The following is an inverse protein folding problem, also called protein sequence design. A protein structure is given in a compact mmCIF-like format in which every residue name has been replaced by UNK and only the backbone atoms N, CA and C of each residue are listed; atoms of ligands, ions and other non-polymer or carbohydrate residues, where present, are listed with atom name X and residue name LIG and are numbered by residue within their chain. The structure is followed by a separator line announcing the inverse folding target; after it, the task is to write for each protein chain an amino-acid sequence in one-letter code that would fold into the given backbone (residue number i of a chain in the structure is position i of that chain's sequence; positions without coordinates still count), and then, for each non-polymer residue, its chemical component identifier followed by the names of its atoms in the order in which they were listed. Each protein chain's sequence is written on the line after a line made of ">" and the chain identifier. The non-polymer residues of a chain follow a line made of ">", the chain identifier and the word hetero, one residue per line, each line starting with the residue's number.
data_IF_815774785167
#
_entry.id   IF_815774785167
#
_cell.length_a   1.000
_cell.length_b   1.000
_cell.length_c   1.000
_cell.angle_alpha   90.00
_cell.angle_beta   90.00
_cell.angle_gamma   90.00
#
_symmetry.space_group_name_H-M   'P 1'
#
loop_
_entity.id
_entity.type
_entity.pdbx_description
1 polymer ?
#
# COMPACT_ATOMS: atom_id res chain seq x y z
N UNK A 1 -1.66 8.33 -12.45
CA UNK A 1 -0.61 7.67 -12.87
C UNK A 1 -0.88 6.50 -11.44
N UNK A 2 -1.10 5.13 -12.33
CA UNK A 2 -1.42 3.81 -10.93
C UNK A 2 0.04 3.35 -10.90
N UNK A 3 -0.04 2.61 -9.62
CA UNK A 3 1.11 1.89 -9.17
C UNK A 3 1.55 0.87 -10.13
N UNK A 4 3.28 1.15 -10.50
CA UNK A 4 3.89 0.13 -11.26
C UNK A 4 4.38 -0.72 -10.33
N UNK A 5 4.80 -2.01 -10.96
CA UNK A 5 5.50 -3.32 -10.27
C UNK A 5 7.00 -2.65 -9.61
N UNK A 6 7.49 -2.01 -10.72
CA UNK A 6 8.72 -0.79 -9.96
C UNK A 6 8.39 -0.39 -8.42
N UNK A 7 7.22 0.02 -8.26
CA UNK A 7 6.47 1.18 -6.79
C UNK A 7 6.60 0.33 -6.28
N UNK A 8 5.59 -1.12 -6.06
CA UNK A 8 4.92 -2.17 -5.36
C UNK A 8 6.48 -2.31 -4.89
N UNK A 9 7.57 -2.89 -5.56
CA UNK A 9 9.13 -3.33 -4.72
C UNK A 9 9.43 -2.71 -3.79
N UNK A 10 9.28 -1.22 -4.20
CA UNK A 10 10.05 -0.44 -3.37
C UNK A 10 8.93 -0.37 -2.04
N UNK A 11 7.62 -0.45 -1.87
CA UNK A 11 6.79 -0.46 -0.74
C UNK A 11 6.87 -1.22 -0.01
N UNK A 12 7.23 -2.74 -0.70
CA UNK A 12 7.23 -4.05 -0.41
C UNK A 12 8.90 -3.93 0.58
N UNK A 13 9.90 -3.97 -0.18
CA UNK A 13 10.68 -3.48 1.03
C UNK A 13 11.10 -2.96 1.83
N UNK A 14 10.38 -2.18 2.16
CA UNK A 14 10.22 -0.86 2.97
C UNK A 14 9.28 -1.39 4.17
N UNK A 15 8.25 -2.24 3.87
CA UNK A 15 7.49 -2.98 5.31
C UNK A 15 7.78 -4.25 5.30
N UNK A 16 8.70 -5.04 4.82
CA UNK A 16 9.09 -6.20 5.17
C UNK A 16 10.44 -5.90 6.15
N UNK A 17 11.65 -4.67 5.84
CA UNK A 17 12.32 -3.91 6.92
C UNK A 17 11.66 -3.60 8.03
N UNK A 18 10.63 -2.73 8.27
CA UNK A 18 10.32 -2.91 9.15
C UNK A 18 9.15 -3.70 10.06
N UNK A 19 8.62 -4.85 9.08
CA UNK A 19 8.40 -6.26 9.69
C UNK A 19 9.47 -6.84 10.33
N UNK A 20 10.89 -6.77 9.72
CA UNK A 20 11.89 -7.87 10.19
C UNK A 20 12.48 -7.06 11.35
N UNK A 21 12.26 -5.18 11.60
CA UNK A 21 12.00 -4.48 12.83
C UNK A 21 11.55 -4.65 14.27
N UNK A 22 10.67 -5.17 14.13
CA UNK A 22 9.14 -5.66 15.34
C UNK A 22 9.13 -6.92 15.16
N UNK A 23 10.08 -7.98 14.54
CA UNK A 23 10.54 -9.36 14.93
C UNK A 23 8.95 -10.06 14.76
N UNK A 24 8.28 -9.40 13.44
CA UNK A 24 7.16 -10.54 13.15
C UNK A 24 7.00 -10.66 11.36
N UNK A 25 6.88 -11.96 11.27
CA UNK A 25 6.89 -12.02 9.64
C UNK A 25 5.36 -11.72 9.19
N UNK A 26 5.47 -11.00 7.89
CA UNK A 26 4.31 -10.60 7.58
C UNK A 26 3.88 -11.32 6.38
N UNK A 27 2.98 -11.23 5.63
CA UNK A 27 2.23 -11.37 4.10
C UNK A 27 2.37 -9.18 3.84
N UNK A 28 2.51 -9.27 2.18
CA UNK A 28 2.47 -8.15 1.70
C UNK A 28 2.50 -7.85 0.51
N UNK A 29 1.23 -7.09 0.92
CA UNK A 29 0.50 -7.14 -0.90
C UNK A 29 0.10 -5.60 -1.40
N UNK A 30 0.75 -5.27 -2.25
CA UNK A 30 0.23 -3.95 -2.98
C UNK A 30 -0.46 -4.11 -4.54
N UNK A 31 -1.69 -3.22 -4.33
CA UNK A 31 -2.21 -3.44 -5.58
C UNK A 31 -2.35 -2.11 -6.59
N UNK A 32 -2.81 -1.82 -7.47
CA UNK A 32 -2.76 -0.96 -8.42
C UNK A 32 -4.23 0.06 -8.27
N UNK A 33 -4.27 0.82 -8.96
CA UNK A 33 -5.40 1.87 -8.98
C UNK A 33 -7.02 1.33 -9.23
N UNK A 34 -7.06 0.46 -10.03
CA UNK A 34 -8.10 -0.82 -10.12
C UNK A 34 -8.33 -2.13 -8.93
N UNK A 35 -7.25 -1.78 -7.95
CA UNK A 35 -7.70 -2.49 -6.93
C UNK A 35 -6.76 -4.31 -7.50
N UNK A 36 -5.97 -4.11 -8.26
CA UNK A 36 -5.63 -5.30 -9.28
C UNK A 36 -4.02 -5.72 -8.16
N UNK A 37 -4.23 -7.07 -8.25
CA UNK A 37 -2.88 -7.51 -7.97
C UNK A 37 -1.76 -7.11 -8.50
N UNK A 38 -0.64 -6.30 -7.65
CA UNK A 38 0.42 -5.84 -8.73
C UNK A 38 1.64 -7.21 -7.88
N UNK A 39 2.20 -6.91 -6.87
CA UNK A 39 2.99 -7.88 -6.26
C UNK A 39 2.68 -8.31 -5.01
N UNK A 40 3.42 -9.46 -4.08
CA UNK A 40 2.65 -9.94 -3.21
C UNK A 40 3.83 -10.94 -2.64
N UNK A 41 4.63 -10.22 -1.45
CA UNK A 41 5.11 -11.36 -0.57
C UNK A 41 4.91 -11.85 0.96
N UNK A 42 5.30 -13.72 0.92
CA UNK A 42 5.49 -13.86 1.97
C UNK A 42 6.36 -14.36 3.13
N UNK A 43 6.65 -13.11 3.66
CA UNK A 43 8.45 -13.76 4.83
C UNK A 43 8.21 -15.18 5.06
N UNK A 44 9.39 -15.39 5.23
CA UNK A 44 8.91 -16.87 5.93
C UNK A 44 8.93 -17.09 7.72
N UNK A 45 8.10 -18.07 7.63
CA UNK A 45 7.35 -18.05 8.98
C UNK A 45 6.08 -17.43 8.61
N UNK A 46 5.87 -15.83 8.12
CA UNK A 46 4.27 -15.98 7.89
C UNK A 46 3.04 -16.92 7.83
N UNK A 47 2.10 -16.78 8.28
CA UNK A 47 0.82 -17.52 8.29
C UNK A 47 0.34 -17.53 7.32
N UNK A 48 -0.17 -18.76 6.25
CA UNK A 48 -1.10 -19.06 5.11
C UNK A 48 -1.60 -18.71 4.78
N UNK A 49 -2.84 -18.46 6.35
CA UNK A 49 -4.07 -17.54 6.20
C UNK A 49 -4.08 -15.94 5.89
N UNK A 50 -2.95 -15.46 6.24
CA UNK A 50 -2.47 -13.85 5.99
C UNK A 50 -2.16 -13.59 4.36
N UNK A 51 -1.91 -14.80 3.78
CA UNK A 51 -1.20 -14.59 2.51
C UNK A 51 -3.14 -13.70 2.14
N UNK A 52 -3.87 -14.48 1.70
CA UNK A 52 -5.17 -14.07 1.39
C UNK A 52 -5.97 -12.58 2.23
N UNK A 53 -5.73 -12.58 3.17
CA UNK A 53 -5.84 -11.40 3.92
C UNK A 53 -5.41 -10.50 3.68
N UNK A 54 -4.06 -10.26 3.00
CA UNK A 54 -3.52 -8.96 2.74
C UNK A 54 -3.66 -8.82 1.67
N UNK A 55 -3.84 -9.43 0.79
CA UNK A 55 -3.98 -9.20 -0.87
C UNK A 55 -5.66 -8.49 -0.84
N UNK A 56 -6.96 -9.00 0.36
CA UNK A 56 -7.53 -8.51 0.55
C UNK A 56 -7.84 -6.97 1.20
N UNK A 57 -7.31 -6.89 2.35
CA UNK A 57 -6.37 -5.42 2.97
C UNK A 57 -6.23 -4.61 1.64
N UNK A 58 -5.23 -4.40 0.92
CA UNK A 58 -4.87 -3.99 -0.20
C UNK A 58 -6.20 -3.55 -1.25
N UNK A 59 -6.60 -4.57 -1.58
CA UNK A 59 -8.21 -4.57 -2.39
C UNK A 59 -8.70 -3.59 -1.67
N UNK A 60 -8.97 -3.70 -0.08
CA UNK A 60 -10.18 -3.12 0.56
C UNK A 60 -10.28 -1.22 0.69
N UNK A 61 -8.66 -1.36 1.13
CA UNK A 61 -7.84 0.02 1.02
C UNK A 61 -8.10 0.90 -0.21
N UNK A 62 -8.05 0.24 -1.39
CA UNK A 62 -8.16 0.30 -2.90
C UNK A 62 -9.83 1.20 -2.92
N UNK A 63 -10.45 -0.18 -2.88
CA UNK A 63 -11.81 -0.30 -3.27
C UNK A 63 -12.79 1.50 -2.13
N UNK A 64 -12.41 1.82 -1.23
CA UNK A 64 -12.98 2.58 -0.48
C UNK A 64 -12.25 3.97 -0.14
N UNK A 65 -10.83 3.75 -0.95
CA UNK A 65 -9.85 4.96 -0.49
C UNK A 65 -9.37 5.40 0.98
N UNK A 66 -9.94 4.46 1.71
CA UNK A 66 -9.36 4.39 3.25
C UNK A 66 -8.67 3.27 3.79
N UNK A 67 -8.33 3.89 4.91
CA UNK A 67 -7.17 2.49 5.62
C UNK A 67 -8.29 1.87 6.41
N UNK A 68 -8.02 0.30 6.17
CA UNK A 68 -8.75 -0.82 6.86
C UNK A 68 -9.04 -0.34 8.43
N UNK A 69 -8.07 -0.12 9.27
CA UNK A 69 -8.27 0.15 10.80
C UNK A 69 -9.34 1.11 10.69
N UNK A 70 -9.49 2.32 10.07
CA UNK A 70 -10.69 3.31 10.13
C UNK A 70 -12.20 2.44 9.57
N UNK A 71 -12.12 1.92 8.31
CA UNK A 71 -13.52 1.42 8.21
C UNK A 71 -13.73 0.18 9.22
N UNK A 72 -12.54 -0.49 9.68
CA UNK A 72 -13.10 -1.40 10.59
C UNK A 72 -13.93 -0.26 11.80
N UNK A 73 -13.61 0.51 12.18
CA UNK A 73 -14.36 1.48 13.48
C UNK A 73 -16.37 1.66 13.43
N UNK A 74 -15.90 1.81 11.99
CA UNK A 74 -17.86 1.53 11.35
C UNK A 74 -18.38 0.65 10.93
N UNK A 75 -17.59 -0.99 10.55
CA UNK A 75 -17.95 -2.11 10.14
C UNK A 75 -18.29 -3.38 11.40
N UNK A 76 -18.04 -2.85 13.06
CA UNK A 76 -18.08 -3.63 13.91
C UNK A 76 -19.65 -3.29 14.28
N UNK A 77 -20.00 -5.06 15.01
CA UNK A 77 -21.49 -5.02 15.59
C UNK A 77 -21.76 -3.71 16.10
N UNK A 78 -23.18 -3.23 15.87
CA UNK A 78 -23.46 -1.67 15.68
C UNK A 78 -23.32 -1.30 15.28
N UNK A 79 -21.84 -0.66 14.33
CA UNK A 79 -21.80 0.20 13.53
C UNK A 79 -22.35 0.37 12.34
N UNK A 80 -22.29 1.84 11.25
CA UNK A 80 -23.21 2.14 10.97
C UNK A 80 -23.20 1.17 9.34
N UNK A 81 -22.09 0.42 9.04
CA UNK A 81 -21.30 -0.04 7.94
C UNK A 81 -21.50 -1.95 8.16
N UNK A 82 -21.67 -2.37 9.65
CA UNK A 82 -21.99 -3.64 10.05
C UNK A 82 -22.58 -4.67 8.83
N UNK A 83 -21.70 -6.01 8.41
CA UNK A 83 -22.13 -6.62 7.22
C UNK A 83 -21.73 -6.07 5.69
N UNK A 84 -20.83 -5.08 5.66
CA UNK A 84 -20.06 -4.47 4.72
C UNK A 84 -18.86 -5.38 4.29
N UNK A 85 -18.49 -6.21 5.36
CA UNK A 85 -17.04 -7.44 4.74
C UNK A 85 -18.06 -8.53 3.75
N UNK A 86 -19.35 -8.47 3.72
CA UNK A 86 -20.04 -9.99 2.82
C UNK A 86 -20.33 -8.94 1.58
N UNK A 87 -19.98 -8.18 1.18
CA UNK A 87 -19.79 -7.26 0.24
C UNK A 87 -18.66 -7.66 -0.64
N UNK A 88 -18.57 -7.29 -1.96
CA UNK A 88 -17.45 -7.57 -3.05
C UNK A 88 -17.13 -8.94 -3.01
N UNK A 89 -17.72 -10.15 -3.07
CA UNK A 89 -17.59 -11.25 -3.01
C UNK A 89 -16.62 -11.68 -1.89
N UNK A 90 -17.14 -10.86 -0.77
CA UNK A 90 -16.51 -11.14 0.71
C UNK A 90 -14.79 -10.34 0.70
N UNK A 91 -14.31 -9.94 -0.28
CA UNK A 91 -13.65 -9.02 -0.15
C UNK A 91 -12.67 -8.21 0.65
N UNK A 92 -13.76 -7.67 1.59
CA UNK A 92 -13.58 -6.37 2.13
C UNK A 92 -13.52 -7.13 4.06
N UNK A 93 -11.85 -6.75 4.04
CA UNK A 93 -11.69 -6.35 5.26
C UNK A 93 -11.81 -5.12 6.10
N UNK A 94 -12.29 -6.07 7.56
CA UNK A 94 -12.79 -4.74 8.18
C UNK A 94 -11.78 -4.75 9.61
N UNK A 95 -10.54 -4.95 9.34
CA UNK A 95 -9.53 -4.78 10.69
C UNK A 95 -8.12 -4.55 9.76
N UNK A 96 -7.35 -3.63 11.10
CA UNK A 96 -6.13 -2.83 10.41
C UNK A 96 -4.88 -3.27 9.31
N UNK A 97 -3.73 -2.97 8.66
CA UNK A 97 -3.53 -3.37 8.17
C UNK A 97 -2.94 -3.05 6.27
N UNK A 98 -4.13 -2.30 6.27
CA UNK A 98 -4.47 -1.74 4.52
C UNK A 98 -4.28 -0.38 4.51
N UNK A 99 -3.84 -0.01 3.55
CA UNK A 99 -3.22 1.40 3.56
C UNK A 99 -3.23 2.27 2.18
N UNK A 100 -4.34 3.14 1.77
CA UNK A 100 -3.94 3.43 0.40
C UNK A 100 -2.84 4.21 0.20
N UNK A 101 -2.10 3.90 -1.16
CA UNK A 101 -1.28 4.98 -1.52
C UNK A 101 -1.42 5.97 -2.09
N UNK A 102 -1.14 7.40 -1.97
CA UNK A 102 -1.79 8.29 -2.45
C UNK A 102 0.02 9.04 -3.10
N UNK A 103 -0.64 9.69 -4.32
CA UNK A 103 0.23 10.49 -5.03
C UNK A 103 -0.37 11.69 -5.42
N UNK A 104 0.14 12.88 -5.33
CA UNK A 104 -0.07 14.50 -5.49
C UNK A 104 -1.90 14.47 -5.27
N UNK A 105 -1.74 13.83 -4.05
CA UNK A 105 -3.05 13.82 -3.15
C UNK A 105 -4.21 12.37 -3.48
N UNK A 106 -3.90 11.93 -4.78
CA UNK A 106 -4.98 11.42 -5.56
C UNK A 106 -4.24 9.65 -5.02
N UNK A 107 -5.53 8.59 -4.88
CA UNK A 107 -5.12 7.52 -4.65
C UNK A 107 -4.86 6.97 -5.68
N UNK A 108 -3.46 6.03 -5.99
CA UNK A 108 -3.25 5.36 -6.99
C UNK A 108 -2.59 3.89 -6.74
N UNK A 109 -3.32 3.44 -5.43
CA UNK A 109 -3.09 2.14 -5.11
C UNK A 109 -3.27 1.81 -3.82
N UNK A 110 -3.07 0.73 -3.18
CA UNK A 110 -2.74 0.42 -1.89
C UNK A 110 -2.35 -0.28 -1.23
N UNK A 111 -1.72 -0.61 0.32
CA UNK A 111 -0.61 -1.79 0.54
C UNK A 111 -1.57 -2.67 1.61
N UNK A 112 -1.51 -3.87 1.78
CA UNK A 112 -2.15 -4.81 2.59
C UNK A 112 -1.43 -5.67 2.89
N UNK A 113 -1.21 -5.20 4.32
CA UNK A 113 -0.23 -5.98 5.84
C UNK A 113 -1.09 -7.08 6.32
N UNK A 114 -0.53 -8.60 6.29
CA UNK A 114 -1.28 -9.66 7.91
C UNK A 114 -0.29 -10.16 8.21
N UNK A 115 -0.39 -10.62 9.10
CA UNK A 115 0.51 -11.38 10.25
C UNK A 115 0.81 -11.67 11.76
N UNK A 116 0.30 -10.28 11.89
CA UNK A 116 0.51 -10.00 13.22
C UNK A 116 -1.22 -9.56 13.89
N UNK A 117 -0.93 -8.71 15.02
CA UNK A 117 -1.81 -8.01 15.54
C UNK A 117 -1.96 -6.91 14.49
N UNK A 118 -3.81 -6.27 14.64
CA UNK A 118 -3.74 -5.36 13.76
C UNK A 118 -2.77 -3.79 13.45
N UNK A 119 -2.38 -3.54 15.14
CA UNK A 119 -1.30 -2.55 15.37
C UNK A 119 -0.28 -3.42 14.64
N UNK A 120 0.19 -4.29 14.68
CA UNK A 120 1.40 -4.66 13.57
C UNK A 120 1.80 -4.63 12.41
N UNK A 121 0.51 -4.83 12.36
CA UNK A 121 0.14 -5.48 10.49
C UNK A 121 -0.26 -3.37 10.06
N UNK A 122 -0.86 -2.71 11.01
CA UNK A 122 -0.83 -1.12 10.31
C UNK A 122 0.45 -0.20 10.34
N UNK A 123 1.26 -0.89 11.31
CA UNK A 123 2.63 -0.17 11.62
C UNK A 123 3.35 -0.56 10.23
N UNK A 124 3.60 -1.91 10.00
CA UNK A 124 4.37 -2.31 9.06
C UNK A 124 3.98 -1.74 7.42
N UNK A 125 2.80 -1.37 7.52
CA UNK A 125 1.89 -1.05 6.32
C UNK A 125 2.50 0.63 5.83
N UNK A 126 2.01 1.22 7.67
CA UNK A 126 2.52 2.67 7.42
C UNK A 126 3.90 2.89 7.23
N UNK A 127 4.54 1.66 7.12
CA UNK A 127 6.33 2.37 7.53
C UNK A 127 6.69 2.90 5.68
N UNK A 128 5.75 2.79 4.56
CA UNK A 128 5.70 3.23 3.23
C UNK A 128 4.92 3.97 2.92
N UNK A 129 4.01 3.81 2.79
CA UNK A 129 2.35 4.36 2.25
C UNK A 129 2.82 5.78 2.99
N UNK A 130 3.71 6.90 3.73
CA UNK A 130 4.10 8.01 4.03
C UNK A 130 4.90 7.87 3.24
N UNK A 131 6.27 7.28 3.39
CA UNK A 131 7.27 7.74 2.21
C UNK A 131 7.04 7.61 0.58
N UNK A 132 5.78 6.76 0.25
CA UNK A 132 5.29 6.93 -0.89
C UNK A 132 4.86 7.65 -1.39
N UNK A 133 4.02 8.88 -0.43
CA UNK A 133 3.77 10.53 -0.69
C UNK A 133 4.42 11.40 -1.25
N UNK A 134 5.79 10.80 -0.34
CA UNK A 134 7.19 12.26 -0.57
C UNK A 134 7.95 11.93 -1.35
N UNK A 135 8.32 11.06 -2.53
CA UNK A 135 9.03 10.26 -3.19
C UNK A 135 9.10 10.89 -4.61
N UNK A 136 8.07 11.73 -4.80
CA UNK A 136 8.09 12.55 -6.34
C UNK A 136 8.34 14.22 -5.78
N UNK A 137 8.76 14.73 -5.47
CA UNK A 137 9.64 15.97 -5.43
C UNK A 137 11.08 15.98 -5.52
N UNK A 138 11.24 16.37 -7.18
CA UNK A 138 12.22 16.17 -7.80
C UNK A 138 11.79 16.83 -9.19
N UNK A 139 11.10 18.09 -9.69
CA UNK A 139 11.14 17.97 -11.49
C UNK A 139 12.31 17.73 -11.67
N UNK A 140 12.81 16.70 -12.86
CA UNK A 140 13.67 16.77 -13.87
C UNK A 140 14.29 18.45 -13.92
N UNK A 141 15.50 18.93 -13.55
CA UNK A 141 16.34 19.68 -14.26
C UNK A 141 15.72 20.09 -15.59
N UNK A 142 15.42 21.05 -16.02
CA UNK A 142 15.45 21.53 -17.67
C UNK A 142 16.55 20.94 -18.51
N UNK A 143 16.38 20.14 -19.38
CA UNK A 143 17.68 20.20 -20.35
C UNK A 143 18.32 21.64 -20.65
N UNK A 144 19.53 21.45 -20.02
CA UNK A 144 20.60 22.42 -20.78
C UNK A 144 20.84 22.81 -21.88
N UNK A 145 19.90 23.19 -22.81
CA UNK A 145 20.33 23.75 -24.36
C UNK A 145 21.40 24.01 -24.48
N UNK A 146 22.42 23.19 -24.74
CA UNK A 146 24.01 23.69 -25.31
C UNK A 146 24.08 24.58 -26.48
N UNK A 147 24.24 25.78 -25.98
CA UNK A 147 24.19 27.20 -26.91
C UNK A 147 25.39 26.69 -28.01
N UNK A 148 25.39 26.83 -29.52
CA UNK A 148 26.04 26.71 -30.20
C UNK A 148 27.00 27.44 -30.16
N UNK A 149 28.54 27.04 -30.18
CA UNK A 149 29.66 28.15 -30.20
C UNK A 149 29.58 28.54 -30.87
N UNK A 150 29.69 30.10 -31.32
CA UNK A 150 29.92 31.06 -32.35
C UNK A 150 31.59 30.59 -32.79
N UNK A 151 32.10 30.42 -33.96
CA UNK A 151 33.44 30.22 -34.48
C UNK A 151 33.41 31.78 -35.29
N UNK A 152 34.09 32.67 -35.13
CA UNK A 152 34.46 33.52 -35.58
C UNK A 152 35.63 33.81 -36.07
N UNK A 153 36.03 34.40 -37.18
CA UNK A 153 37.35 33.94 -38.13
C UNK A 153 38.72 34.36 -37.95
#
# INVERSE_FOLDING_TARGET
>A
MSVRLQDARRVIDAAEKKAAQIGQPMNIAVADEGGNLVAHVRMDGAWIGSVDISIKKAYTSRAFDIATKDLATHSQSGGQFFGIHASNNGRIMIFAGGIPLKRDGKVVGAIGVSGGSGEQDHAVAEARAAAFCRGHGRPGAPFATASPGHAGP
#
